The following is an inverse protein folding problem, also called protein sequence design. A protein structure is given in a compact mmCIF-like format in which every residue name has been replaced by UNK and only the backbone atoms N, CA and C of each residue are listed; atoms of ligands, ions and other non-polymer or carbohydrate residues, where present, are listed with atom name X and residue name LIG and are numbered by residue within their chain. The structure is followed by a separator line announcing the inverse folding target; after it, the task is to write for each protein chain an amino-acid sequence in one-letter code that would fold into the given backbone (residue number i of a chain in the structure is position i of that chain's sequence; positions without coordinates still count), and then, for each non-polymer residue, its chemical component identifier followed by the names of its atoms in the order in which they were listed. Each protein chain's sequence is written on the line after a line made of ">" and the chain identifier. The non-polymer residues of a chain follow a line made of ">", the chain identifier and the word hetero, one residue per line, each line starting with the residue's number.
data_IF_581719895723
#
_entry.id   IF_581719895723
#
_cell.length_a   1.000
_cell.length_b   1.000
_cell.length_c   1.000
_cell.angle_alpha   90.00
_cell.angle_beta   90.00
_cell.angle_gamma   90.00
#
_symmetry.space_group_name_H-M   'P 1'
#
loop_
_entity.id
_entity.type
_entity.pdbx_description
1 polymer ?
#
# COMPACT_ATOMS: atom_id res chain seq x y z
N UNK A 1 -4.69 16.29 -15.84
CA UNK A 1 -4.69 14.84 -15.79
C UNK A 1 -3.77 14.07 -14.51
N UNK A 2 -3.69 14.30 -13.24
CA UNK A 2 -2.87 13.56 -12.37
C UNK A 2 -2.30 12.30 -12.59
N UNK A 3 -1.13 12.03 -12.71
CA UNK A 3 -0.54 10.80 -12.78
C UNK A 3 -0.86 10.06 -11.14
N UNK A 4 -1.29 8.57 -11.87
CA UNK A 4 -1.78 7.84 -10.50
C UNK A 4 -0.49 7.58 -9.41
N UNK A 5 -0.92 7.81 -8.59
CA UNK A 5 -0.36 8.25 -6.91
C UNK A 5 0.17 9.26 -6.83
N UNK A 6 -0.02 10.90 -7.83
CA UNK A 6 0.15 12.11 -7.50
C UNK A 6 -1.25 12.17 -7.12
N UNK A 7 -1.16 13.34 -5.84
CA UNK A 7 -2.15 13.97 -5.42
C UNK A 7 -2.08 15.65 -5.94
N UNK A 8 -3.29 16.17 -5.72
CA UNK A 8 -3.55 17.39 -6.26
C UNK A 8 -3.37 18.56 -5.46
N UNK A 9 -2.60 19.58 -5.80
CA UNK A 9 -1.83 20.50 -4.98
C UNK A 9 -2.94 21.15 -4.14
N UNK A 10 -3.91 21.60 -4.34
CA UNK A 10 -5.40 21.92 -4.07
C UNK A 10 -4.84 21.83 -2.12
N UNK A 11 -4.99 19.93 -1.81
CA UNK A 11 -4.59 19.62 -0.53
C UNK A 11 -3.68 19.51 0.29
N UNK A 12 -3.57 20.62 1.00
CA UNK A 12 -2.21 21.17 2.17
C UNK A 12 -2.51 19.94 3.54
N UNK A 13 -3.23 19.38 3.86
CA UNK A 13 -3.81 18.60 4.84
C UNK A 13 -2.68 17.45 4.66
N UNK A 14 -2.06 16.65 5.26
CA UNK A 14 -1.72 15.31 5.36
C UNK A 14 -2.41 14.39 5.32
N UNK A 15 -3.89 14.41 6.18
CA UNK A 15 -4.61 12.77 6.25
C UNK A 15 -5.41 12.93 4.99
N UNK A 16 -6.03 14.45 4.38
CA UNK A 16 -6.46 14.59 3.17
C UNK A 16 -5.97 14.38 2.34
N UNK A 17 -4.21 14.79 1.91
CA UNK A 17 -3.75 14.24 0.88
C UNK A 17 -3.38 12.51 0.48
N UNK A 18 -3.53 11.92 1.90
CA UNK A 18 -3.52 10.42 2.09
C UNK A 18 -4.68 9.81 1.82
N UNK A 19 -6.12 10.39 1.83
CA UNK A 19 -7.15 9.97 0.93
C UNK A 19 -7.44 10.20 -0.13
N UNK A 20 -6.77 11.00 -0.72
CA UNK A 20 -7.06 11.03 -2.15
C UNK A 20 -6.05 10.26 -2.81
N UNK A 21 -5.02 10.07 -1.93
CA UNK A 21 -3.64 8.55 -2.57
C UNK A 21 -4.61 7.85 -2.63
N UNK A 22 -4.92 7.13 -1.25
CA UNK A 22 -6.04 5.81 -1.08
C UNK A 22 -6.97 5.92 -2.56
N UNK A 23 -8.10 6.85 -2.67
CA UNK A 23 -8.28 6.45 -3.77
C UNK A 23 -7.92 6.55 -4.88
N UNK A 24 -6.88 6.82 -5.15
CA UNK A 24 -6.23 7.03 -6.70
C UNK A 24 -5.23 5.48 -6.87
N UNK A 25 -4.92 5.17 -5.75
CA UNK A 25 -3.48 4.34 -5.89
C UNK A 25 -4.00 2.80 -6.71
N UNK A 26 -3.44 2.48 -7.43
CA UNK A 26 -3.42 0.99 -8.10
C UNK A 26 -3.21 0.14 -7.00
N UNK A 27 -3.92 -0.96 -6.98
CA UNK A 27 -3.15 -2.09 -6.22
C UNK A 27 -2.01 -2.39 -6.63
N UNK A 28 -1.38 -3.47 -6.22
CA UNK A 28 0.37 -4.10 -6.56
C UNK A 28 -0.10 -5.40 -7.12
N UNK A 29 -1.53 -6.20 -6.94
CA UNK A 29 -1.32 -7.18 -7.92
C UNK A 29 -2.46 -7.59 -8.31
N UNK A 30 -3.16 -8.34 -9.34
CA UNK A 30 -4.42 -8.64 -9.81
C UNK A 30 -4.80 -9.86 -8.67
N UNK A 31 -5.53 -10.06 -7.68
CA UNK A 31 -6.00 -10.94 -7.12
C UNK A 31 -7.39 -11.58 -7.59
N UNK A 32 -7.35 -13.16 -7.71
CA UNK A 32 -8.78 -13.45 -7.90
C UNK A 32 -9.80 -13.27 -7.62
N UNK A 33 -10.29 -13.22 -6.33
CA UNK A 33 -11.03 -12.72 -5.53
C UNK A 33 -11.73 -11.81 -5.57
N UNK A 34 -11.10 -10.54 -5.96
CA UNK A 34 -11.98 -9.57 -6.63
C UNK A 34 -10.47 -7.98 -6.58
N UNK A 35 -10.92 -6.94 -7.04
CA UNK A 35 -10.26 -6.16 -6.30
C UNK A 35 -10.77 -4.90 -5.61
N UNK A 36 -10.09 -3.92 -5.02
CA UNK A 36 -11.05 -3.03 -4.15
C UNK A 36 -12.50 -2.17 -4.81
N UNK A 37 -13.22 -1.40 -4.24
CA UNK A 37 -13.61 -1.17 -4.69
C UNK A 37 -14.00 0.12 -5.15
N UNK A 38 -14.46 0.85 -6.16
CA UNK A 38 -13.82 2.16 -7.15
C UNK A 38 -14.63 2.67 -7.44
N UNK A 39 -14.23 4.53 -7.28
CA UNK A 39 -15.35 5.97 -7.35
C UNK A 39 -17.10 5.15 -7.25
N UNK A 40 -17.32 4.66 -8.53
CA UNK A 40 -18.93 4.68 -8.45
C UNK A 40 -19.16 3.70 -7.51
N UNK A 41 -18.94 2.75 -6.91
CA UNK A 41 -19.39 2.04 -5.92
C UNK A 41 -18.97 2.77 -4.74
N UNK A 42 -17.79 3.38 -4.63
CA UNK A 42 -18.02 4.61 -3.28
C UNK A 42 -18.49 5.28 -3.18
N UNK A 43 -19.63 5.74 -4.34
CA UNK A 43 -20.22 7.53 -4.66
C UNK A 43 -19.70 8.00 -4.65
N UNK A 44 -18.14 8.16 -4.67
CA UNK A 44 -16.98 9.23 -4.96
C UNK A 44 -16.65 9.02 -6.35
N UNK A 45 -17.26 9.87 -7.05
CA UNK A 45 -17.49 9.66 -8.71
C UNK A 45 -17.33 11.49 -8.80
N UNK A 46 -16.14 12.04 -9.54
CA UNK A 46 -16.09 12.99 -10.08
C UNK A 46 -16.13 14.21 -9.02
N UNK A 47 -17.02 14.65 -9.14
CA UNK A 47 -18.03 16.08 -8.06
C UNK A 47 -17.74 15.45 -6.64
N UNK A 48 -18.25 14.40 -6.75
CA UNK A 48 -19.03 13.99 -5.11
C UNK A 48 -17.75 13.46 -4.53
N UNK A 49 -16.30 12.77 -4.77
CA UNK A 49 -15.13 12.95 -4.45
C UNK A 49 -14.48 14.17 -4.11
N UNK A 50 -14.68 15.19 -5.05
CA UNK A 50 -13.67 16.29 -4.82
C UNK A 50 -14.55 16.97 -3.62
N UNK A 51 -15.83 17.09 -3.66
CA UNK A 51 -16.84 18.04 -2.49
C UNK A 51 -16.21 17.24 -0.89
N UNK A 52 -16.13 15.75 -0.72
CA UNK A 52 -15.71 15.19 0.11
C UNK A 52 -14.23 16.05 0.81
N UNK A 53 -13.13 15.57 -0.53
CA UNK A 53 -12.11 15.98 -0.08
C UNK A 53 -11.82 17.32 0.24
N UNK A 54 -12.56 18.30 -0.44
CA UNK A 54 -12.75 19.88 0.21
C UNK A 54 -13.51 20.33 1.70
N UNK A 55 -14.13 19.93 1.69
CA UNK A 55 -14.77 20.01 2.95
C UNK A 55 -13.70 19.29 4.15
N UNK A 56 -13.13 18.52 3.87
CA UNK A 56 -12.41 17.91 5.09
C UNK A 56 -10.92 18.82 4.81
N UNK A 57 -10.40 19.12 3.76
CA UNK A 57 -9.50 19.99 3.44
C UNK A 57 -9.93 21.31 4.47
N UNK A 58 -11.05 21.71 4.23
CA UNK A 58 -11.58 22.65 5.23
C UNK A 58 -11.76 22.82 6.28
N UNK A 59 -12.54 21.67 7.19
CA UNK A 59 -12.50 21.49 8.66
C UNK A 59 -12.32 19.78 8.75
N UNK A 60 -10.57 19.67 8.98
CA UNK A 60 -10.33 18.45 9.18
C UNK A 60 -10.55 17.56 10.24
N UNK A 61 -10.63 18.53 11.39
CA UNK A 61 -11.21 18.16 12.91
C UNK A 61 -11.79 16.42 13.12
N UNK A 62 -13.24 16.46 12.49
CA UNK A 62 -13.43 14.64 12.44
C UNK A 62 -12.57 13.99 11.79
N UNK A 63 -11.98 14.24 11.09
CA UNK A 63 -10.85 12.95 10.39
C UNK A 63 -9.58 13.17 11.22
N UNK A 64 -9.10 14.06 11.84
CA UNK A 64 -8.10 13.90 12.85
C UNK A 64 -8.34 12.87 14.16
N UNK A 65 -9.48 13.60 14.68
CA UNK A 65 -10.07 12.60 15.58
C UNK A 65 -10.19 11.57 15.85
N UNK A 66 -10.52 11.16 14.05
CA UNK A 66 -10.63 9.60 13.55
C UNK A 66 -9.63 9.18 13.98
N UNK A 67 -8.65 9.71 13.52
CA UNK A 67 -7.18 9.46 13.22
C UNK A 67 -5.95 9.24 14.52
N UNK A 68 -6.50 9.96 15.45
CA UNK A 68 -5.79 10.69 16.30
C UNK A 68 -5.05 9.12 17.13
N UNK A 69 -5.72 8.03 16.94
CA UNK A 69 -5.32 6.87 17.97
C UNK A 69 -3.98 6.08 16.53
N UNK A 70 -3.98 6.66 15.79
CA UNK A 70 -3.53 5.64 14.79
C UNK A 70 -1.91 6.65 14.37
N UNK A 71 -1.72 7.94 14.60
CA UNK A 71 -0.68 8.91 14.26
C UNK A 71 0.71 7.93 14.95
N UNK A 72 0.75 7.28 15.23
CA UNK A 72 1.48 6.82 16.39
C UNK A 72 2.10 5.48 15.89
N UNK A 73 0.80 4.83 15.04
CA UNK A 73 0.60 3.40 14.86
C UNK A 73 1.90 2.96 14.07
N UNK A 74 1.58 1.75 13.59
CA UNK A 74 2.29 0.91 12.21
C UNK A 74 1.53 1.38 11.33
N UNK A 75 2.30 2.03 10.03
CA UNK A 75 1.76 2.02 8.43
C UNK A 75 0.70 1.51 8.28
N UNK A 76 0.65 -0.13 8.80
CA UNK A 76 -0.79 -0.94 8.21
C UNK A 76 -1.81 -0.63 8.91
N UNK A 77 -1.73 -0.30 10.42
CA UNK A 77 -2.90 0.36 11.36
C UNK A 77 -3.64 1.38 10.67
N UNK A 78 -2.76 2.64 10.39
CA UNK A 78 -2.88 4.01 9.94
C UNK A 78 -3.72 3.59 8.67
N UNK A 79 -3.28 2.76 7.40
CA UNK A 79 -3.97 2.71 6.62
C UNK A 79 -5.21 1.71 6.36
N UNK A 80 -5.27 0.82 7.59
CA UNK A 80 -6.41 0.11 7.83
C UNK A 80 -7.49 1.39 8.30
N UNK A 81 -7.14 2.11 9.31
CA UNK A 81 -8.25 3.44 10.02
C UNK A 81 -8.88 4.49 8.48
N UNK A 82 -8.01 4.68 7.74
CA UNK A 82 -8.06 5.41 6.60
C UNK A 82 -9.11 4.72 5.47
N UNK A 83 -9.03 3.50 5.62
CA UNK A 83 -10.38 2.29 5.09
C UNK A 83 -11.67 2.80 5.57
N UNK A 84 -11.16 2.63 6.99
CA UNK A 84 -12.10 2.27 7.97
C UNK A 84 -13.25 3.95 7.69
N UNK A 85 -12.44 5.06 7.60
CA UNK A 85 -12.86 6.47 7.68
C UNK A 85 -13.82 6.80 6.66
N UNK A 86 -12.80 5.97 5.26
CA UNK A 86 -13.59 6.58 3.85
C UNK A 86 -14.45 5.83 3.64
N UNK A 87 -14.54 4.03 4.00
CA UNK A 87 -15.78 3.42 3.66
C UNK A 87 -17.47 3.70 4.95
N UNK A 88 -16.77 4.44 5.83
CA UNK A 88 -17.92 5.23 6.53
C UNK A 88 -18.61 6.78 5.82
N UNK A 89 -18.21 7.20 5.14
CA UNK A 89 -17.99 8.40 4.65
C UNK A 89 -18.33 8.20 3.13
N UNK A 90 -18.11 7.17 2.71
CA UNK A 90 -18.02 7.17 1.12
C UNK A 90 -20.05 7.45 1.06
N UNK A 91 -20.59 7.96 0.46
CA UNK A 91 -22.29 8.07 0.20
C UNK A 91 -22.55 6.27 -0.64
N UNK A 92 -21.49 5.77 -1.05
CA UNK A 92 -22.00 4.61 -2.03
C UNK A 92 -22.08 3.44 -1.01
N UNK A 93 -21.58 3.37 0.24
CA UNK A 93 -21.21 2.14 1.03
C UNK A 93 -22.18 2.49 2.69
N UNK A 94 -22.36 1.21 3.49
CA UNK A 94 -22.53 1.34 5.08
C UNK A 94 -21.79 0.51 5.69
N UNK A 95 -20.54 1.52 6.31
CA UNK A 95 -19.48 -0.37 7.06
C UNK A 95 -20.54 -0.47 8.38
N UNK A 96 -20.53 -1.94 8.45
CA UNK A 96 -21.10 -2.88 9.00
C UNK A 96 -20.17 -3.20 10.40
N UNK A 97 -18.85 -3.55 10.09
CA UNK A 97 -17.83 -4.01 11.31
C UNK A 97 -16.62 -3.43 10.62
N UNK A 98 -15.55 -3.36 11.69
CA UNK A 98 -14.23 -3.63 11.47
C UNK A 98 -13.82 -4.05 12.47
N UNK A 99 -12.13 -4.88 11.80
CA UNK A 99 -11.37 -5.39 13.27
C UNK A 99 -11.92 -7.07 13.97
N UNK A 100 -13.31 -7.26 12.85
CA UNK A 100 -14.13 -8.06 13.34
C UNK A 100 -13.25 -9.55 13.88
N UNK A 101 -12.81 -10.15 15.04
CA UNK A 101 -12.12 -11.04 15.56
C UNK A 101 -13.27 -12.09 15.78
N UNK A 102 -12.36 -13.26 15.22
CA UNK A 102 -13.09 -14.68 14.98
C UNK A 102 -12.36 -15.16 16.08
N UNK A 103 -13.11 -15.64 17.13
CA UNK A 103 -12.60 -16.25 17.96
C UNK A 103 -13.18 -17.86 18.54
N UNK A 104 -12.58 -18.83 18.81
CA UNK A 104 -12.51 -19.95 18.91
C UNK A 104 -12.12 -20.28 20.34
N UNK A 105 -13.23 -20.52 21.17
CA UNK A 105 -12.60 -20.30 23.01
C UNK A 105 -11.92 -18.86 23.36
N UNK A 106 -10.63 -19.06 24.08
CA UNK A 106 -10.05 -18.02 24.33
C UNK A 106 -8.65 -17.81 23.40
N UNK A 107 -8.96 -18.61 22.15
CA UNK A 107 -7.91 -18.38 20.94
C UNK A 107 -8.61 -17.11 19.83
N UNK A 108 -8.26 -16.14 19.25
CA UNK A 108 -8.39 -15.59 18.22
C UNK A 108 -7.35 -16.32 16.87
N UNK A 109 -7.93 -16.70 16.02
CA UNK A 109 -8.43 -17.49 14.66
C UNK A 109 -7.62 -16.67 13.90
N UNK A 110 -8.15 -15.41 14.00
CA UNK A 110 -8.11 -14.42 12.48
C UNK A 110 -8.72 -12.82 13.01
N UNK A 111 -9.25 -12.63 11.84
CA UNK A 111 -9.87 -10.93 12.13
C UNK A 111 -10.33 -10.53 10.74
N UNK A 112 -11.74 -10.02 10.38
CA UNK A 112 -12.09 -10.05 9.32
C UNK A 112 -11.69 -7.55 9.42
N UNK A 113 -10.87 -7.74 8.48
CA UNK A 113 -10.75 -5.86 8.34
C UNK A 113 -12.00 -5.10 8.12
N UNK A 114 -12.64 -5.28 7.09
CA UNK A 114 -13.84 -4.60 7.42
C UNK A 114 -15.29 -5.06 6.81
N UNK A 115 -16.29 -5.46 7.25
CA UNK A 115 -17.32 -5.53 6.72
C UNK A 115 -18.18 -4.42 6.29
N UNK A 116 -18.53 -4.33 4.97
CA UNK A 116 -19.58 -2.79 4.74
C UNK A 116 -20.63 -3.49 3.68
N UNK A 117 -21.97 -2.86 3.53
CA UNK A 117 -22.52 -2.73 2.77
C UNK A 117 -22.87 -1.92 1.43
N UNK A 118 -22.96 -2.17 0.49
CA UNK A 118 -22.94 -1.60 -0.77
C UNK A 118 -24.92 -0.80 -0.96
N UNK A 119 -25.00 0.09 -1.27
CA UNK A 119 -26.00 0.91 -1.31
C UNK A 119 -26.65 0.81 -2.43
N UNK A 120 -25.75 0.68 -3.43
CA UNK A 120 -26.46 0.47 -4.55
C UNK A 120 -27.26 -0.84 -4.93
N UNK A 121 -27.29 -2.03 -4.68
CA UNK A 121 -27.82 -3.45 -4.49
C UNK A 121 -27.94 -4.04 -2.82
N UNK A 122 -27.89 -3.72 -2.22
CA UNK A 122 -27.62 -4.28 -1.00
C UNK A 122 -26.49 -5.47 -0.47
N UNK A 123 -25.80 -5.74 -1.20
CA UNK A 123 -25.04 -6.82 -1.36
C UNK A 123 -23.89 -6.29 -0.14
N UNK A 124 -23.60 -7.43 0.74
CA UNK A 124 -22.62 -7.82 1.82
C UNK A 124 -21.02 -7.52 1.15
N UNK A 125 -19.84 -7.22 1.58
CA UNK A 125 -18.80 -7.48 1.25
C UNK A 125 -17.39 -7.61 2.41
N UNK A 126 -16.81 -8.58 2.50
CA UNK A 126 -15.34 -8.48 3.15
C UNK A 126 -14.64 -7.41 2.07
N UNK A 127 -13.87 -6.54 2.98
CA UNK A 127 -12.65 -6.18 2.40
C UNK A 127 -11.38 -6.39 3.09
N UNK A 128 -10.66 -7.14 2.61
CA UNK A 128 -9.19 -6.88 3.20
C UNK A 128 -8.70 -6.26 2.87
N UNK A 129 -7.51 -5.22 3.67
CA UNK A 129 -6.75 -3.96 3.06
C UNK A 129 -5.37 -4.50 3.65
N UNK A 130 -4.22 -3.93 2.74
CA UNK A 130 -3.01 -3.84 3.41
C UNK A 130 -2.11 -2.92 2.41
N UNK A 131 -1.05 -1.93 3.02
CA UNK A 131 -0.34 -1.39 2.43
C UNK A 131 1.22 -2.19 2.25
N UNK A 132 1.51 -1.82 1.25
CA UNK A 132 3.16 -3.07 0.78
C UNK A 132 4.08 -2.03 -0.28
N UNK A 133 5.38 -2.47 0.44
CA UNK A 133 6.33 -1.80 -0.25
C UNK A 133 7.15 -2.73 -0.53
N UNK A 134 7.73 -3.10 -1.94
CA UNK A 134 8.93 -4.29 -1.92
C UNK A 134 9.93 -3.61 -2.88
N UNK A 135 10.84 -4.11 -2.29
CA UNK A 135 11.79 -3.68 -3.14
C UNK A 135 12.71 -5.62 -4.16
N UNK A 136 12.56 -5.10 -5.40
CA UNK A 136 12.74 -6.08 -6.40
C UNK A 136 14.00 -6.66 -6.07
N UNK A 137 14.50 -8.03 -6.51
CA UNK A 137 16.17 -8.12 -6.63
C UNK A 137 16.23 -8.98 -8.14
N UNK A 138 17.48 -8.42 -9.05
CA UNK A 138 17.83 -8.72 -10.06
C UNK A 138 18.18 -10.21 -9.94
N UNK A 139 18.14 -10.97 -8.81
CA UNK A 139 18.93 -12.06 -8.50
C UNK A 139 18.62 -12.52 -7.31
N UNK A 140 17.61 -14.10 -7.15
CA UNK A 140 16.95 -14.65 -6.23
C UNK A 140 16.08 -15.78 -6.71
N UNK A 141 15.70 -16.21 -5.46
CA UNK A 141 14.63 -17.10 -5.47
C UNK A 141 13.71 -17.32 -6.46
N UNK A 142 13.75 -18.45 -7.25
CA UNK A 142 12.43 -18.87 -8.43
C UNK A 142 13.10 -17.53 -9.72
N UNK A 143 11.84 -17.87 -10.44
CA UNK A 143 11.99 -17.43 -11.75
C UNK A 143 12.19 -15.52 -11.74
N UNK A 144 12.70 -14.94 -12.87
CA UNK A 144 12.92 -13.56 -13.01
C UNK A 144 11.45 -12.87 -12.75
N UNK A 145 10.62 -12.98 -12.72
CA UNK A 145 8.95 -12.48 -12.27
C UNK A 145 8.39 -12.93 -11.13
N UNK A 146 8.86 -13.94 -10.05
CA UNK A 146 8.94 -14.83 -9.10
C UNK A 146 8.47 -13.50 -8.29
N UNK A 147 7.51 -13.40 -7.31
CA UNK A 147 6.84 -12.87 -6.28
C UNK A 147 7.90 -12.82 -5.18
N UNK A 148 8.61 -14.03 -4.98
CA UNK A 148 9.61 -14.12 -3.84
C UNK A 148 10.70 -13.12 -4.17
N UNK A 149 11.03 -12.75 -4.93
CA UNK A 149 12.22 -11.84 -5.36
C UNK A 149 12.02 -9.76 -5.26
N UNK A 150 11.08 -10.03 -4.77
CA UNK A 150 10.32 -9.42 -3.90
C UNK A 150 10.02 -8.73 -2.46
N UNK A 151 10.96 -8.33 -1.98
CA UNK A 151 11.25 -8.01 -0.54
C UNK A 151 10.84 -6.80 0.25
N UNK A 152 10.10 -6.87 1.38
CA UNK A 152 10.11 -5.93 2.25
C UNK A 152 11.32 -4.92 2.63
N UNK A 153 11.56 -3.64 2.78
CA UNK A 153 12.66 -3.09 3.37
C UNK A 153 13.08 -3.67 4.36
N UNK A 154 12.12 -4.01 5.51
CA UNK A 154 12.34 -4.73 6.58
C UNK A 154 13.05 -6.04 6.22
N UNK A 155 13.51 -6.79 5.40
CA UNK A 155 14.04 -7.96 5.18
C UNK A 155 13.15 -8.72 5.75
N UNK A 156 11.98 -9.17 6.48
CA UNK A 156 11.26 -9.58 7.37
C UNK A 156 9.92 -10.66 6.35
N UNK A 157 9.76 -10.05 5.29
CA UNK A 157 8.36 -10.50 4.77
C UNK A 157 8.82 -10.41 3.35
N UNK A 158 7.81 -10.56 2.33
CA UNK A 158 7.75 -11.06 0.50
C UNK A 158 6.90 -10.98 0.11
N UNK A 159 6.74 -10.38 -1.28
CA UNK A 159 5.51 -10.60 -1.99
C UNK A 159 4.89 -11.90 -1.91
N UNK A 160 5.48 -13.20 -2.19
CA UNK A 160 5.24 -13.95 -2.28
C UNK A 160 4.28 -14.79 -0.98
N UNK A 161 4.98 -14.12 0.44
CA UNK A 161 4.43 -14.66 1.86
C UNK A 161 2.91 -14.01 2.23
N UNK A 162 3.19 -12.72 1.83
CA UNK A 162 1.78 -11.73 1.88
C UNK A 162 0.48 -12.47 1.10
N UNK A 163 1.08 -12.54 -0.52
CA UNK A 163 -0.10 -13.37 -1.17
C UNK A 163 -0.71 -14.35 -0.72
N UNK A 164 0.45 -15.61 -0.41
CA UNK A 164 0.17 -16.81 0.11
C UNK A 164 -0.50 -16.80 1.47
N UNK A 165 -0.02 -15.92 2.34
CA UNK A 165 -1.62 -15.74 3.80
C UNK A 165 -2.69 -14.81 3.58
N UNK A 166 -2.69 -14.18 2.48
CA UNK A 166 -3.85 -13.75 2.04
C UNK A 166 -4.64 -14.75 1.63
N UNK A 167 -4.47 -15.72 0.58
CA UNK A 167 -5.18 -16.78 -0.14
C UNK A 167 -5.74 -18.19 0.69
N UNK A 168 -4.21 -18.65 1.65
CA UNK A 168 -5.01 -19.72 2.66
C UNK A 168 -5.33 -19.60 3.53
N UNK A 169 -4.97 -18.09 4.07
CA UNK A 169 -5.56 -18.13 5.67
C UNK A 169 -6.87 -16.68 5.96
N UNK A 170 -6.28 -15.63 5.26
CA UNK A 170 -7.26 -14.41 5.71
C UNK A 170 -8.70 -14.56 4.91
N UNK A 171 -9.01 -15.04 3.71
CA UNK A 171 -9.56 -15.47 2.84
C UNK A 171 -10.21 -16.68 3.17
N UNK A 172 -10.30 -17.72 3.60
CA UNK A 172 -10.66 -18.83 4.08
C UNK A 172 -11.35 -18.60 5.73
N UNK A 173 -10.97 -17.39 6.11
CA UNK A 173 -11.75 -16.90 7.48
C UNK A 173 -12.98 -16.91 7.26
N UNK A 174 -13.32 -17.03 6.18
CA UNK A 174 -15.35 -16.15 5.90
C UNK A 174 -15.44 -17.63 6.02
N UNK A 175 -14.84 -18.97 5.76
CA UNK A 175 -15.65 -19.88 5.61
C UNK A 175 -15.54 -20.92 6.80
N UNK A 176 -15.33 -20.34 7.87
CA UNK A 176 -15.19 -20.83 9.44
C UNK A 176 -16.22 -20.91 10.47
N UNK A 177 -16.82 -21.74 10.81
CA UNK A 177 -18.31 -21.32 11.52
C UNK A 177 -18.40 -20.70 12.63
N UNK A 178 -16.80 -20.46 13.07
CA UNK A 178 -16.70 -19.45 14.21
C UNK A 178 -16.97 -17.98 13.91
N UNK A 179 -16.66 -17.89 12.15
CA UNK A 179 -17.09 -16.38 11.33
C UNK A 179 -18.76 -16.42 11.05
N UNK A 180 -18.97 -17.52 10.83
CA UNK A 180 -20.91 -17.77 10.50
C UNK A 180 -21.39 -16.98 12.10
N UNK A 181 -20.96 -17.37 13.18
CA UNK A 181 -21.42 -16.95 14.60
C UNK A 181 -21.18 -15.66 14.46
N UNK A 182 -20.32 -15.15 14.35
CA UNK A 182 -19.68 -14.07 14.46
C UNK A 182 -20.63 -12.54 13.76
N UNK A 183 -20.89 -13.40 12.33
CA UNK A 183 -21.98 -12.59 11.43
C UNK A 183 -23.08 -12.96 11.63
N UNK A 184 -23.64 -13.72 12.80
CA UNK A 184 -25.28 -13.90 12.97
C UNK A 184 -25.11 -13.00 14.00
N UNK A 185 -24.38 -12.83 15.16
CA UNK A 185 -24.50 -12.19 16.22
C UNK A 185 -24.44 -10.54 15.68
N UNK A 186 -23.94 -9.90 15.05
CA UNK A 186 -23.38 -8.68 14.63
C UNK A 186 -24.85 -8.28 13.43
N UNK A 187 -25.70 -9.40 12.61
CA UNK A 187 -26.52 -9.45 12.12
C UNK A 187 -27.71 -8.90 13.01
N UNK A 188 -27.81 -9.77 13.88
CA UNK A 188 -29.23 -9.71 15.41
C UNK A 188 -28.85 -8.12 15.88
N UNK A 189 -27.87 -7.58 16.24
CA UNK A 189 -27.31 -6.22 16.84
C UNK A 189 -27.71 -4.97 15.93
N UNK A 190 -27.35 -5.47 14.60
CA UNK A 190 -27.78 -4.27 13.50
C UNK A 190 -29.08 -4.48 13.33
N UNK A 191 -29.76 -5.31 13.62
CA UNK A 191 -31.52 -5.23 12.96
C UNK A 191 -31.45 -6.16 11.45
N UNK A 192 -30.56 -6.52 10.84
CA UNK A 192 -30.79 -7.08 9.76
C UNK A 192 -31.73 -8.10 9.11
N UNK A 193 -32.09 -8.19 10.18
CA UNK A 193 -32.87 -9.85 9.85
C UNK A 193 -34.12 -9.91 10.19
N UNK A 194 -34.70 -8.33 9.47
CA UNK A 194 -36.20 -8.42 9.48
C UNK A 194 -37.12 -8.69 8.03
N UNK A 195 -36.02 -9.28 6.83
CA UNK A 195 -36.54 -9.56 6.02
C UNK A 195 -36.56 -11.68 6.01
N UNK A 196 -36.40 -11.88 6.28
CA UNK A 196 -36.04 -13.67 6.56
C UNK A 196 -35.04 -13.98 5.80
N UNK A 197 -34.56 -15.57 5.66
CA UNK A 197 -33.36 -16.20 5.85
C UNK A 197 -33.06 -16.63 4.76
N UNK A 198 -32.97 -15.33 3.49
CA UNK A 198 -31.56 -16.11 2.75
C UNK A 198 -30.44 -16.15 3.27
N UNK A 199 -29.76 -16.82 2.41
CA UNK A 199 -28.00 -17.40 3.00
C UNK A 199 -27.36 -15.78 1.68
N UNK A 200 -27.13 -15.13 2.76
CA UNK A 200 -26.57 -14.08 2.06
C UNK A 200 -24.95 -14.31 1.78
N UNK A 201 -24.81 -14.40 0.38
CA UNK A 201 -23.22 -14.43 0.09
C UNK A 201 -22.83 -13.17 0.43
N UNK A 202 -21.47 -13.13 1.02
CA UNK A 202 -20.80 -11.95 1.13
C UNK A 202 -20.00 -11.94 0.21
N UNK A 203 -19.54 -11.13 -0.45
CA UNK A 203 -18.38 -11.29 -2.05
C UNK A 203 -17.19 -10.56 -0.74
N UNK A 204 -15.84 -11.29 -1.55
CA UNK A 204 -14.57 -10.92 -0.63
C UNK A 204 -13.96 -10.43 -1.58
N UNK A 205 -13.03 -9.09 -0.79
CA UNK A 205 -12.68 -8.11 -2.02
C UNK A 205 -10.94 -7.66 -0.93
N UNK A 206 -9.95 -7.75 -2.08
CA UNK A 206 -8.45 -7.48 -1.34
C UNK A 206 -8.20 -6.01 -1.75
N UNK A 207 -7.54 -4.89 -1.16
CA UNK A 207 -7.12 -3.64 -0.97
C UNK A 207 -5.57 -3.55 -0.91
N UNK A 208 -4.64 -3.90 -1.87
CA UNK A 208 -3.37 -3.71 -1.53
C UNK A 208 -2.89 -2.84 -2.47
N UNK A 209 -3.01 -2.09 -1.77
CA UNK A 209 -2.15 -0.59 -2.61
C UNK A 209 -0.86 -0.66 -2.54
N UNK A 210 0.04 0.12 -2.48
CA UNK A 210 1.48 -0.08 -2.54
C UNK A 210 2.37 0.48 -4.17
N UNK A 211 3.89 0.26 -2.98
CA UNK A 211 4.72 0.53 -4.62
C UNK A 211 6.06 -0.54 -4.18
N UNK A 212 6.17 -1.19 -6.19
CA UNK A 212 6.92 -1.70 -6.34
C UNK A 212 8.29 -0.74 -6.32
N UNK A 213 9.57 -1.29 -5.78
CA UNK A 213 10.80 -0.72 -5.99
C UNK A 213 11.46 -1.53 -7.05
N UNK A 214 12.19 -1.22 -7.83
CA UNK A 214 13.05 -1.66 -8.72
C UNK A 214 14.55 -1.39 -8.82
N UNK A 215 15.61 -1.89 -8.86
CA UNK A 215 17.02 -1.83 -8.34
C UNK A 215 17.42 -0.09 -9.31
N UNK A 216 18.13 0.75 -8.91
CA UNK A 216 19.11 1.03 -9.44
C UNK A 216 19.90 1.06 -10.53
N UNK A 217 20.11 0.75 -11.71
CA UNK A 217 20.98 0.44 -12.55
C UNK A 217 21.99 1.35 -12.84
N UNK A 218 22.57 2.38 -12.02
CA UNK A 218 23.67 3.33 -12.85
C UNK A 218 23.21 4.22 -14.18
N UNK A 219 23.98 5.12 -14.42
CA UNK A 219 23.82 5.38 -15.88
C UNK A 219 24.85 4.68 -16.90
N UNK A 220 24.18 4.33 -17.99
CA UNK A 220 25.04 3.79 -19.01
C UNK A 220 26.26 4.23 -19.52
N UNK A 221 27.43 4.06 -18.71
CA UNK A 221 28.61 4.38 -19.14
C UNK A 221 28.89 4.45 -21.16
N UNK A 222 29.68 5.13 -21.86
CA UNK A 222 29.62 5.28 -22.94
C UNK A 222 30.29 3.68 -23.45
N UNK A 223 31.38 3.40 -22.37
CA UNK A 223 31.82 2.39 -22.70
C UNK A 223 31.64 0.75 -22.28
N UNK A 224 30.06 0.83 -21.57
CA UNK A 224 29.75 -0.49 -20.90
C UNK A 224 29.15 -1.34 -22.07
N UNK A 225 30.49 -2.31 -22.08
CA UNK A 225 29.80 -3.57 -23.19
C UNK A 225 28.62 -4.73 -23.02
N UNK A 226 27.85 -3.87 -21.57
CA UNK A 226 26.51 -4.70 -21.18
C UNK A 226 25.37 -3.88 -22.10
N UNK A 227 25.09 -4.98 -23.26
CA UNK A 227 24.30 -4.16 -23.86
C UNK A 227 22.82 -4.38 -22.87
N UNK A 228 22.68 -3.24 -23.01
CA UNK A 228 21.34 -2.74 -22.67
C UNK A 228 21.23 -2.75 -21.30
N UNK A 229 20.44 -2.04 -20.04
CA UNK A 229 19.65 -1.86 -19.17
C UNK A 229 18.93 -3.45 -18.29
N UNK A 230 19.46 -4.02 -17.72
CA UNK A 230 18.42 -4.84 -16.71
C UNK A 230 17.68 -5.12 -16.50
N UNK A 231 16.62 -4.26 -17.08
CA UNK A 231 15.10 -4.28 -17.10
C UNK A 231 14.76 -5.46 -15.90
N UNK A 232 14.64 -5.07 -14.81
CA UNK A 232 14.04 -6.19 -13.75
C UNK A 232 12.37 -5.86 -14.17
N UNK A 233 11.83 -7.12 -14.87
CA UNK A 233 10.51 -7.58 -15.06
C UNK A 233 10.05 -7.47 -14.07
N UNK A 234 8.33 -7.36 -13.90
CA UNK A 234 7.53 -6.98 -12.52
C UNK A 234 7.10 -7.99 -12.42
N UNK A 235 6.59 -8.39 -10.89
CA UNK A 235 6.30 -9.89 -10.74
C UNK A 235 5.01 -10.37 -11.40
N UNK A 236 4.79 -11.38 -11.66
CA UNK A 236 3.86 -12.29 -12.03
C UNK A 236 2.75 -11.81 -10.91
N UNK A 237 0.91 -11.37 -11.80
CA UNK A 237 0.15 -11.09 -11.14
C UNK A 237 0.35 -9.06 -10.96
N UNK A 238 1.24 -8.99 -11.43
CA UNK A 238 1.48 -7.30 -11.18
C UNK A 238 0.65 -6.47 -11.88
N UNK A 239 -0.42 -5.48 -11.60
CA UNK A 239 -0.95 -4.93 -12.38
C UNK A 239 -0.79 -4.32 -12.89
N UNK A 240 -1.02 -3.92 -14.34
CA UNK A 240 -0.39 -3.25 -15.30
C UNK A 240 0.24 -1.59 -14.92
N UNK A 241 -0.44 -0.90 -14.05
CA UNK A 241 -0.51 0.61 -13.58
C UNK A 241 0.06 0.77 -12.07
N UNK A 242 0.42 0.02 -11.84
CA UNK A 242 1.08 -0.53 -10.54
C UNK A 242 2.22 0.53 -10.04
N UNK A 243 2.32 1.41 -8.51
CA UNK A 243 3.11 2.11 -8.60
C UNK A 243 4.72 2.04 -8.48
N UNK A 244 5.36 2.13 -9.27
CA UNK A 244 6.81 1.84 -8.91
C UNK A 244 7.46 3.13 -8.57
N UNK A 245 8.62 2.15 -7.88
CA UNK A 245 10.06 3.62 -7.26
C UNK A 245 11.15 2.83 -7.54
N UNK A 246 12.32 3.26 -7.58
CA UNK A 246 13.39 2.97 -7.17
C UNK A 246 14.18 2.95 -6.13
N UNK A 247 14.90 1.68 -6.17
CA UNK A 247 15.76 1.34 -4.68
C UNK A 247 17.16 1.11 -5.30
N UNK A 248 18.14 1.54 -4.09
CA UNK A 248 19.47 1.97 -3.82
C UNK A 248 20.33 1.73 -2.71
N UNK A 249 21.54 1.15 -2.75
CA UNK A 249 22.10 1.06 -1.30
C UNK A 249 22.83 2.44 -1.45
N UNK A 250 23.63 2.21 -0.32
CA UNK A 250 23.61 3.69 0.62
C UNK A 250 24.91 4.05 -0.11
N UNK A 251 26.07 2.97 -0.69
CA UNK A 251 27.41 3.17 -1.52
C UNK A 251 26.60 3.93 -2.64
N UNK A 252 25.66 3.48 -3.36
CA UNK A 252 25.74 4.21 -4.80
C UNK A 252 24.91 5.27 -5.32
N UNK A 253 24.57 6.03 -3.37
CA UNK A 253 23.75 7.70 -3.74
C UNK A 253 24.49 8.60 -3.77
N UNK A 254 25.82 8.34 -3.80
CA UNK A 254 26.96 9.64 -4.23
C UNK A 254 26.65 9.81 -5.91
N UNK A 255 26.72 8.56 -6.31
CA UNK A 255 26.66 8.19 -7.90
C UNK A 255 25.41 8.87 -8.74
N UNK A 256 24.14 8.24 -8.01
CA UNK A 256 23.02 8.86 -7.95
C UNK A 256 22.52 10.67 -7.92
N UNK A 257 23.14 10.91 -6.84
CA UNK A 257 23.15 12.32 -7.10
C UNK A 257 23.36 13.66 -7.83
N UNK A 258 24.66 12.59 -8.33
CA UNK A 258 26.32 13.12 -8.61
C UNK A 258 25.64 14.07 -10.41
N UNK A 259 24.39 13.13 -10.90
CA UNK A 259 24.00 13.55 -12.21
C UNK A 259 22.89 14.15 -11.98
N UNK A 260 22.16 14.00 -10.97
CA UNK A 260 20.85 15.20 -10.66
C UNK A 260 20.92 16.26 -10.82
N UNK A 261 20.05 17.17 -11.42
CA UNK A 261 19.19 17.99 -11.89
C UNK A 261 19.44 18.72 -10.42
N UNK A 262 20.27 19.96 -9.92
CA UNK A 262 20.04 21.37 -9.02
C UNK A 262 18.44 21.31 -9.03
N UNK A 263 17.68 21.25 -9.88
CA UNK A 263 16.58 21.64 -9.64
C UNK A 263 15.65 20.39 -8.95
N UNK A 264 16.17 19.55 -8.70
CA UNK A 264 15.59 18.72 -7.68
C UNK A 264 15.60 18.70 -6.64
N UNK A 265 14.14 18.78 -5.68
CA UNK A 265 14.06 18.59 -4.03
C UNK A 265 13.47 17.42 -3.77
N UNK A 266 13.34 17.22 -2.73
CA UNK A 266 13.50 15.84 -2.28
C UNK A 266 13.24 15.88 -0.98
N UNK A 267 12.39 15.16 0.21
CA UNK A 267 11.79 14.80 1.10
C UNK A 267 11.72 13.28 2.09
N UNK A 268 12.94 13.35 3.12
CA UNK A 268 12.48 11.84 3.90
C UNK A 268 11.24 11.77 3.96
N UNK A 269 10.17 10.37 3.77
CA UNK A 269 9.13 9.93 4.42
C UNK A 269 9.01 9.54 5.93
N UNK A 270 8.42 10.17 6.76
CA UNK A 270 8.46 9.74 8.00
C UNK A 270 6.88 8.49 8.01
N UNK A 271 6.98 7.85 9.43
CA UNK A 271 5.66 7.17 9.94
C UNK A 271 4.88 8.10 10.22
N UNK A 272 3.46 7.88 10.12
CA UNK A 272 2.88 7.59 9.03
C UNK A 272 2.68 7.77 7.94
N UNK A 273 3.15 8.66 7.47
CA UNK A 273 3.19 9.35 6.16
C UNK A 273 3.75 8.90 5.29
N UNK A 274 3.84 7.31 4.53
CA UNK A 274 3.94 7.54 3.71
C UNK A 274 3.47 7.21 2.10
N UNK A 275 2.04 7.51 2.21
CA UNK A 275 1.20 7.34 1.03
C UNK A 275 1.66 8.52 0.40
N UNK A 276 1.10 9.54 0.08
CA UNK A 276 0.58 11.01 -0.17
C UNK A 276 2.07 11.69 -0.32
N UNK A 277 2.81 11.97 -1.47
CA UNK A 277 3.68 12.64 -1.37
C UNK A 277 3.66 13.90 -0.56
N UNK A 278 4.89 14.62 0.00
CA UNK A 278 4.55 16.00 0.69
C UNK A 278 4.10 16.99 0.09
N UNK A 279 3.92 18.39 0.80
CA UNK A 279 3.49 19.38 -0.31
C UNK A 279 4.74 19.81 -0.58
N UNK A 280 4.73 20.55 -2.06
CA UNK A 280 6.06 20.76 -2.20
C UNK A 280 6.82 22.13 -1.90
N UNK A 281 6.50 22.80 -1.17
CA UNK A 281 6.89 24.04 -0.06
C UNK A 281 7.91 23.43 0.98
N UNK A 282 7.54 22.17 1.48
CA UNK A 282 8.63 21.54 2.17
C UNK A 282 9.52 20.79 2.17
N UNK A 283 9.70 20.71 0.87
CA UNK A 283 10.93 19.59 -0.16
C UNK A 283 12.04 20.55 0.04
N UNK A 284 13.62 19.99 0.53
CA UNK A 284 14.69 20.57 0.59
C UNK A 284 15.46 20.34 -0.60
N UNK A 285 16.92 21.02 -0.65
CA UNK A 285 17.39 20.93 -1.73
C UNK A 285 18.41 19.22 -1.70
N UNK A 286 18.69 18.62 -2.42
CA UNK A 286 19.09 17.31 -2.51
C UNK A 286 20.50 17.66 -1.95
N UNK A 287 21.12 18.64 -1.52
CA UNK A 287 22.26 18.64 -0.34
C UNK A 287 22.03 18.83 0.95
N UNK A 288 20.88 19.15 1.30
CA UNK A 288 20.31 19.11 2.80
C UNK A 288 19.93 17.76 3.00
N UNK A 289 19.31 17.26 1.42
CA UNK A 289 18.86 15.32 2.32
C UNK A 289 19.75 14.82 2.00
N UNK A 290 21.35 14.43 1.27
CA UNK A 290 22.22 14.17 1.29
C UNK A 290 22.81 14.73 3.18
N UNK A 291 23.15 15.48 2.98
CA UNK A 291 23.80 15.98 4.41
C UNK A 291 23.16 14.95 5.54
N UNK A 292 21.89 15.16 5.62
CA UNK A 292 20.54 14.25 6.25
C UNK A 292 20.79 12.76 6.32
N UNK A 293 20.98 12.62 5.35
CA UNK A 293 21.11 10.80 4.82
C UNK A 293 22.88 10.44 5.25
N UNK A 294 23.75 11.05 5.07
CA UNK A 294 24.97 10.86 5.40
C UNK A 294 25.02 10.79 7.39
N UNK A 295 24.22 11.96 7.99
CA UNK A 295 24.24 11.55 9.23
C UNK A 295 23.52 10.56 10.01
N UNK A 296 22.45 10.33 9.38
CA UNK A 296 21.88 9.00 9.23
C UNK A 296 22.43 7.80 8.76
N UNK A 297 23.36 7.49 8.03
CA UNK A 297 23.95 6.35 7.92
C UNK A 297 25.09 5.69 8.53
N UNK A 298 25.88 6.75 8.86
CA UNK A 298 26.68 6.58 10.12
C UNK A 298 26.07 6.04 11.45
N UNK A 299 25.06 5.98 11.68
CA UNK A 299 24.44 5.38 12.94
C UNK A 299 23.46 4.54 12.46
N UNK A 300 23.01 4.13 11.81
CA UNK A 300 22.06 3.12 11.49
C UNK A 300 21.66 2.57 9.81
N UNK A 301 21.70 1.09 9.77
CA UNK A 301 21.67 0.58 8.03
C UNK A 301 19.93 0.72 7.55
N UNK A 302 19.12 1.18 8.46
CA UNK A 302 17.56 0.45 8.11
C UNK A 302 17.36 1.88 6.80
N UNK A 303 16.44 0.93 6.36
CA UNK A 303 15.95 1.58 5.08
C UNK A 303 15.52 3.07 5.06
N UNK A 304 15.94 3.80 4.46
CA UNK A 304 14.99 5.21 4.09
C UNK A 304 14.26 5.42 3.24
N UNK A 305 12.94 5.80 3.13
CA UNK A 305 11.95 5.94 2.06
C UNK A 305 12.01 7.50 1.79
N UNK A 306 12.40 7.69 0.58
CA UNK A 306 12.79 9.33 -0.28
C UNK A 306 11.55 9.86 -1.37
N UNK A 307 11.07 10.90 -1.13
CA UNK A 307 10.45 11.43 -2.57
C UNK A 307 11.25 12.69 -2.77
N UNK A 308 11.51 12.48 -4.16
CA UNK A 308 12.02 13.33 -5.16
C UNK A 308 11.11 14.38 -6.23
N UNK A 309 11.47 15.49 -6.26
CA UNK A 309 10.47 16.06 -7.52
C UNK A 309 11.67 16.75 -8.18
N UNK A 310 11.27 16.41 -9.57
CA UNK A 310 12.31 17.51 -10.61
C UNK A 310 11.32 18.62 -10.87
N UNK A 311 11.46 19.96 -10.46
CA UNK A 311 10.80 21.06 -11.24
C UNK A 311 10.99 21.02 -12.60
N UNK A 312 12.04 20.95 -13.33
CA UNK A 312 12.39 20.64 -14.59
C UNK A 312 10.81 19.39 -15.72
N UNK A 313 11.12 18.58 -15.21
CA UNK A 313 9.82 18.18 -15.47
C UNK A 313 8.96 17.24 -14.41
N UNK A 314 7.57 17.84 -14.30
CA UNK A 314 7.08 17.94 -12.69
C UNK A 314 6.98 16.53 -12.86
N UNK A 315 7.09 15.80 -12.01
CA UNK A 315 7.29 14.18 -11.72
C UNK A 315 7.78 14.05 -10.13
N UNK A 316 7.12 13.00 -9.45
CA UNK A 316 7.75 12.95 -8.55
C UNK A 316 7.94 11.36 -8.83
N UNK A 317 9.55 11.20 -7.57
CA UNK A 317 9.69 9.87 -7.90
C UNK A 317 10.08 9.13 -6.30
N UNK A 318 9.67 7.94 -6.23
CA UNK A 318 9.80 7.34 -4.83
C UNK A 318 11.09 6.68 -4.73
N UNK A 319 12.13 6.99 -3.72
CA UNK A 319 13.33 5.85 -3.65
C UNK A 319 13.22 5.40 -2.07
N UNK A 320 14.00 4.28 -2.41
CA UNK A 320 14.53 3.48 -0.98
C UNK A 320 16.18 3.55 -1.14
N UNK A 321 16.46 4.30 -0.07
CA UNK A 321 17.85 4.18 0.11
C UNK A 321 18.10 2.82 1.35
N UNK A 322 18.58 2.11 1.03
CA UNK A 322 19.04 1.02 1.76
C UNK A 322 20.59 0.93 2.58
N UNK A 323 20.81 0.25 3.62
CA UNK A 323 22.23 0.19 3.81
C UNK A 323 22.65 -1.07 3.28
N UNK A 324 24.05 -0.78 2.72
CA UNK A 324 25.15 -1.86 1.99
C UNK A 324 24.79 -3.77 2.09
N UNK A 325 24.37 -3.72 3.59
CA UNK A 325 24.24 -5.03 3.15
C UNK A 325 22.85 -5.62 3.38
N UNK A 326 22.17 -5.11 2.69
CA UNK A 326 20.74 -4.88 2.59
C UNK A 326 20.44 -6.17 1.42
N UNK A 327 19.54 -6.70 0.78
CA UNK A 327 18.52 -7.35 2.21
C UNK A 327 19.67 -8.70 3.20
N UNK A 328 19.24 -8.05 4.73
CA UNK A 328 20.40 -9.44 5.24
C UNK A 328 19.53 -10.50 5.25
N UNK A 329 18.62 -10.68 4.84
CA UNK A 329 17.82 -12.25 4.97
C UNK A 329 16.63 -12.22 3.74
N UNK A 330 16.40 -13.08 2.87
CA UNK A 330 15.34 -13.47 2.24
C UNK A 330 14.40 -14.44 2.65
N UNK A 331 13.26 -14.07 3.20
CA UNK A 331 11.99 -14.77 3.60
C UNK A 331 11.19 -15.56 2.65
N UNK A 332 11.19 -16.50 2.44
CA UNK A 332 10.69 -17.41 1.66
C UNK A 332 8.92 -18.17 1.93
N UNK A 333 8.23 -18.25 1.43
CA UNK A 333 7.06 -18.76 1.70
C UNK A 333 7.66 -20.36 1.68
N UNK A 334 6.65 -20.80 2.40
CA UNK A 334 6.44 -22.77 2.81
C UNK A 334 6.42 -23.30 1.69
N UNK A 335 7.56 -23.93 1.38
CA UNK A 335 7.74 -25.05 -0.39
C UNK A 335 6.59 -25.67 -0.31
N UNK A 336 5.51 -25.46 -1.19
CA UNK A 336 4.33 -25.94 -1.57
C UNK A 336 4.82 -27.20 -2.37
N UNK A 337 5.26 -28.83 -2.51
CA UNK A 337 5.62 -29.50 -3.10
C UNK A 337 4.63 -29.60 -4.43
N UNK A 338 4.24 -28.50 -5.04
CA UNK A 338 3.83 -29.36 -6.33
C UNK A 338 3.99 -28.39 -7.68
N UNK A 339 5.18 -29.29 -8.11
CA UNK A 339 5.56 -28.78 -9.47
C UNK A 339 6.37 -30.01 -10.48
N UNK A 340 6.20 -31.23 -9.63
CA UNK A 340 6.64 -32.45 -10.16
C UNK A 340 5.58 -33.38 -10.77
N UNK A 341 5.38 -32.63 -11.76
CA UNK A 341 3.73 -33.55 -12.64
C UNK A 341 4.06 -32.12 -13.81
N UNK A 342 4.86 -32.24 -15.17
CA UNK A 342 4.41 -32.20 -16.42
C UNK A 342 6.14 -31.90 -17.13
#
# INVERSE_FOLDING_TARGET
>A
MISSGDTDERYSHPLVRDLEWLLSAPDLLAMPCGARPNHRELGLNGESQRSLLDDLERDPLALETFMAAARQARLGLYHERLWQFLLSKAPGTQLLAHNLAIRREKRTLGELDMLYRRRSDGGLVHLEVAIKFYLGLTSGPGEPTSQARWIGPGSLDSLAIKRERLQRHQLPLLELDETQAALQALRIEQGWDKGGRAEVRIEQRVALPGVLFYPWQGIAGPDSSASQPRWMAPPDEATLNHLRGTWLAWSQWPNFIDHASTRIRGAQLSKPHWLAPPIKSTLVSLDTLNGTLCKYFKQSERPVPLVLFDAAEPTWQRIFVVGDGWPRQVSLPPWTARSLTR
#
